data_IF_333154572634
#
_entry.id   IF_333154572634
#
_cell.length_a   1.000
_cell.length_b   1.000
_cell.length_c   1.000
_cell.angle_alpha   90.00
_cell.angle_beta   90.00
_cell.angle_gamma   90.00
#
_symmetry.space_group_name_H-M   'P 1'
#
loop_
_entity.id
_entity.type
_entity.pdbx_description
1 polymer ?
#
# COMPACT_ATOMS: atom_id res chain seq x y z
N UNK A 1 11.77 16.71 -11.99
CA UNK A 1 11.41 15.80 -11.18
C UNK A 1 10.12 15.79 -9.86
N UNK A 2 9.36 15.55 -9.78
CA UNK A 2 8.17 15.74 -8.96
C UNK A 2 8.40 15.77 -7.63
N UNK A 3 8.31 16.48 -6.61
CA UNK A 3 8.86 17.03 -5.13
C UNK A 3 7.71 16.12 -4.33
N UNK A 4 8.71 15.57 -2.75
CA UNK A 4 7.02 15.11 -2.71
C UNK A 4 5.87 15.95 -1.91
N UNK A 5 6.04 17.15 -2.11
CA UNK A 5 5.04 18.13 -1.65
C UNK A 5 3.66 17.63 -3.33
N UNK A 6 4.38 17.90 -4.37
CA UNK A 6 3.42 17.56 -5.16
C UNK A 6 2.60 15.95 -5.75
N UNK A 7 3.73 15.36 -4.87
CA UNK A 7 3.13 13.97 -4.77
C UNK A 7 2.24 13.28 -3.95
N UNK A 8 2.38 14.22 -3.00
CA UNK A 8 1.23 13.96 -1.78
C UNK A 8 -0.13 14.66 -2.07
N UNK A 9 -0.17 16.02 -2.67
CA UNK A 9 -1.04 16.43 -3.72
C UNK A 9 -1.94 16.00 -4.64
N UNK A 10 -1.30 15.37 -5.38
CA UNK A 10 -2.06 14.40 -6.27
C UNK A 10 -2.62 13.09 -5.30
N UNK A 11 -1.81 12.79 -4.70
CA UNK A 11 -2.30 11.22 -3.89
C UNK A 11 -4.02 11.58 -3.13
N UNK A 12 -3.76 12.83 -2.62
CA UNK A 12 -4.84 13.27 -1.70
C UNK A 12 -6.37 13.28 -2.80
N UNK A 13 -6.07 14.29 -3.78
CA UNK A 13 -6.98 14.59 -5.01
C UNK A 13 -7.39 12.78 -5.69
N UNK A 14 -6.47 12.15 -5.14
CA UNK A 14 -6.77 10.78 -6.12
C UNK A 14 -7.74 9.95 -5.03
N UNK A 15 -7.02 9.71 -3.85
CA UNK A 15 -7.57 8.42 -2.82
C UNK A 15 -8.20 9.20 -2.21
N UNK A 16 -8.50 10.05 -1.93
CA UNK A 16 -9.66 10.67 -0.93
C UNK A 16 -9.19 10.85 0.43
N UNK A 17 -7.90 10.07 0.74
CA UNK A 17 -7.29 9.68 2.03
C UNK A 17 -6.58 11.73 2.20
N UNK A 18 -6.59 12.00 3.35
CA UNK A 18 -6.34 13.45 4.43
C UNK A 18 -5.40 13.08 5.11
N UNK A 19 -4.98 12.23 5.48
CA UNK A 19 -3.53 11.90 6.22
C UNK A 19 -2.29 10.82 5.25
N UNK A 20 -1.66 11.57 6.03
CA UNK A 20 0.01 10.99 5.45
C UNK A 20 0.32 10.23 7.11
N UNK A 21 0.81 8.64 6.99
CA UNK A 21 1.14 8.32 7.91
C UNK A 21 3.14 8.62 7.86
N UNK A 22 3.51 8.75 8.30
CA UNK A 22 5.24 9.06 8.52
C UNK A 22 6.14 7.70 9.30
N UNK A 23 5.64 7.19 9.46
CA UNK A 23 6.29 6.29 10.90
C UNK A 23 7.12 4.88 10.12
N UNK A 24 6.44 4.59 9.55
CA UNK A 24 7.47 3.54 8.20
C UNK A 24 6.26 4.49 6.97
N UNK A 25 7.83 5.01 6.20
CA UNK A 25 7.42 6.02 4.85
C UNK A 25 9.01 5.63 4.54
N UNK A 26 8.43 5.50 3.04
CA UNK A 26 9.70 6.15 1.83
C UNK A 26 8.81 6.12 0.93
N UNK A 27 10.02 7.39 0.19
CA UNK A 27 9.76 8.36 -0.94
C UNK A 27 10.72 7.58 -1.90
N UNK A 28 10.74 7.44 -3.28
CA UNK A 28 11.56 7.39 -4.40
C UNK A 28 10.76 7.79 -5.77
N UNK A 29 11.91 7.44 -6.47
CA UNK A 29 11.33 7.72 -8.18
C UNK A 29 10.29 7.38 -8.18
N UNK A 30 9.76 6.49 -7.76
CA UNK A 30 8.27 5.59 -7.90
C UNK A 30 7.15 6.00 -7.70
N UNK A 31 7.41 6.97 -6.44
CA UNK A 31 5.99 7.58 -5.30
C UNK A 31 6.75 7.52 -4.39
N UNK A 32 5.26 7.28 -3.35
CA UNK A 32 5.91 6.75 -1.65
C UNK A 32 5.03 5.92 -1.70
N UNK A 33 5.04 5.79 -0.17
CA UNK A 33 4.35 4.71 0.66
C UNK A 33 4.57 4.88 2.28
N UNK A 34 3.69 3.92 2.71
CA UNK A 34 3.81 4.28 3.86
C UNK A 34 2.92 2.68 4.94
N UNK A 35 3.67 2.17 5.78
CA UNK A 35 2.96 1.13 6.28
C UNK A 35 3.07 0.76 7.81
N UNK A 36 2.35 -0.39 8.40
CA UNK A 36 2.85 -0.90 9.57
C UNK A 36 2.52 -2.01 9.62
N UNK A 37 2.77 -2.68 10.81
CA UNK A 37 2.93 -4.22 11.14
C UNK A 37 2.15 -4.40 12.22
N UNK A 38 1.14 -5.61 11.92
CA UNK A 38 0.14 -6.51 12.81
C UNK A 38 1.13 -7.36 12.88
N UNK A 39 1.45 -7.49 13.91
CA UNK A 39 2.42 -9.07 14.24
C UNK A 39 1.84 -9.74 15.20
N UNK A 40 0.56 -9.72 15.25
CA UNK A 40 -0.53 -10.61 16.27
C UNK A 40 -0.85 -11.69 14.83
N UNK A 41 -1.34 -10.27 13.56
CA UNK A 41 -2.23 -11.32 12.22
C UNK A 41 -0.97 -11.21 11.61
N UNK A 42 -0.02 -11.44 11.86
CA UNK A 42 1.19 -11.15 10.70
C UNK A 42 1.05 -10.80 9.26
N UNK A 43 1.12 -9.70 9.80
CA UNK A 43 0.16 -8.70 8.54
C UNK A 43 0.50 -7.75 8.19
N UNK A 44 1.40 -7.48 6.80
CA UNK A 44 2.02 -5.96 6.36
C UNK A 44 0.78 -5.16 5.87
N UNK A 45 0.42 -4.04 6.83
CA UNK A 45 -1.04 -3.47 6.83
C UNK A 45 -0.16 -1.75 6.09
N UNK A 46 -1.07 -1.75 4.39
CA UNK A 46 -0.48 -0.82 3.66
C UNK A 46 -1.34 0.48 3.96
N UNK A 47 -1.15 1.39 4.53
CA UNK A 47 -1.69 2.84 4.84
C UNK A 47 -1.30 3.79 3.74
N UNK A 48 -0.88 4.21 3.25
CA UNK A 48 -0.62 5.61 1.64
C UNK A 48 -0.03 4.01 1.11
N UNK A 49 0.03 4.70 -0.72
CA UNK A 49 0.63 4.14 -1.27
C UNK A 49 0.15 5.01 -2.73
N UNK A 50 1.43 5.69 -3.18
CA UNK A 50 1.39 6.59 -4.49
C UNK A 50 2.21 6.35 -5.61
N UNK A 51 2.24 6.31 -6.66
CA UNK A 51 3.10 6.15 -7.62
C UNK A 51 2.75 4.89 -8.45
N UNK A 52 3.62 4.16 -8.94
CA UNK A 52 3.99 2.87 -9.55
C UNK A 52 3.60 1.25 -8.72
N UNK A 53 2.00 1.10 -9.09
CA UNK A 53 1.49 -0.21 -8.26
C UNK A 53 2.01 -1.19 -8.59
N UNK A 54 2.97 -1.67 -9.50
CA UNK A 54 3.23 -2.61 -10.29
C UNK A 54 5.06 -2.57 -9.08
N UNK A 55 5.42 -1.54 -9.01
CA UNK A 55 6.32 -1.30 -8.68
C UNK A 55 6.53 -1.56 -6.65
N UNK A 56 5.50 -1.38 -6.28
CA UNK A 56 4.98 -1.06 -4.34
C UNK A 56 4.81 -2.25 -4.81
N UNK A 57 3.59 -3.23 -5.28
CA UNK A 57 3.66 -4.58 -4.83
C UNK A 57 4.58 -5.49 -4.92
N UNK A 58 5.60 -5.36 -5.73
CA UNK A 58 7.13 -5.79 -5.75
C UNK A 58 7.33 -5.90 -4.52
N UNK A 59 7.55 -4.49 -3.46
CA UNK A 59 8.43 -4.07 -3.13
C UNK A 59 7.64 -4.57 -1.77
N UNK A 60 6.43 -4.49 -1.48
CA UNK A 60 5.50 -4.90 -0.18
C UNK A 60 5.09 -6.69 -0.11
N UNK A 61 5.34 -7.27 -1.57
CA UNK A 61 5.63 -8.74 -1.34
C UNK A 61 7.04 -8.96 -1.03
N UNK A 62 8.73 -8.29 -1.29
CA UNK A 62 9.64 -8.94 -0.54
C UNK A 62 9.36 -7.99 0.61
N UNK A 63 9.44 -7.11 0.78
CA UNK A 63 9.15 -6.82 2.37
C UNK A 63 8.43 -7.75 3.47
N UNK A 64 7.28 -8.26 3.07
CA UNK A 64 6.55 -8.86 3.85
C UNK A 64 7.23 -10.16 3.96
N UNK A 65 7.65 -10.80 3.08
CA UNK A 65 8.56 -11.88 3.22
C UNK A 65 9.60 -11.95 3.90
N UNK A 66 10.80 -11.05 3.74
CA UNK A 66 11.76 -10.71 4.68
C UNK A 66 11.19 -10.82 6.04
N UNK A 67 10.30 -10.37 6.38
CA UNK A 67 9.97 -9.54 7.80
C UNK A 67 9.11 -10.99 8.63
N UNK A 68 9.23 -12.23 7.39
CA UNK A 68 8.00 -13.49 7.94
C UNK A 68 6.58 -13.30 8.01
N UNK A 69 5.80 -12.26 7.65
CA UNK A 69 4.69 -12.01 7.74
C UNK A 69 4.29 -12.61 6.28
N UNK A 70 3.03 -13.25 6.42
CA UNK A 70 1.99 -14.17 6.00
C UNK A 70 0.93 -13.59 5.09
N UNK A 71 0.50 -12.22 5.09
CA UNK A 71 -0.28 -11.52 4.22
C UNK A 71 0.05 -9.82 4.36
N UNK A 72 -0.66 -9.55 2.77
CA UNK A 72 -0.57 -8.18 2.76
C UNK A 72 -2.20 -7.74 2.65
N UNK A 73 -2.38 -6.29 3.76
CA UNK A 73 -3.47 -5.93 3.89
C UNK A 73 -3.79 -4.58 3.84
N UNK A 74 -4.84 -4.07 2.93
CA UNK A 74 -4.61 -2.31 2.96
C UNK A 74 -6.85 -2.33 2.74
N UNK A 75 -6.95 -1.46 3.16
CA UNK A 75 -8.57 -0.24 3.27
C UNK A 75 -8.55 0.33 2.25
N UNK A 76 -9.42 -0.40 1.38
CA UNK A 76 -9.98 0.73 -0.15
C UNK A 76 -10.96 1.56 -0.24
N UNK A 77 -11.24 2.59 -0.32
CA UNK A 77 -12.22 3.63 -1.30
C UNK A 77 -12.27 3.46 -2.79
N UNK A 78 -11.72 2.44 -3.54
CA UNK A 78 -11.45 2.28 -5.01
C UNK A 78 -11.86 1.05 -5.33
N UNK A 79 -12.22 1.05 -6.73
CA UNK A 79 -12.89 -0.37 -7.19
C UNK A 79 -12.26 -1.83 -6.94
N UNK A 80 -12.68 -2.46 -5.53
CA UNK A 80 -11.74 -3.78 -5.39
C UNK A 80 -11.44 -4.73 -6.81
N UNK A 81 -12.50 -4.44 -7.51
CA UNK A 81 -11.75 -5.56 -9.09
C UNK A 81 -10.23 -5.25 -9.61
N UNK A 82 -9.77 -4.27 -9.72
CA UNK A 82 -8.80 -3.81 -10.10
C UNK A 82 -7.46 -4.86 -9.27
N UNK A 83 -7.69 -4.50 -8.25
CA UNK A 83 -6.57 -5.29 -7.56
C UNK A 83 -6.80 -6.66 -7.20
N UNK A 84 -7.58 -7.17 -7.33
CA UNK A 84 -8.16 -8.90 -7.25
C UNK A 84 -7.47 -9.08 -8.45
N UNK A 85 -7.55 -8.53 -9.68
CA UNK A 85 -7.40 -8.77 -11.48
C UNK A 85 -6.04 -8.39 -11.38
N UNK A 86 -5.50 -7.68 -10.78
CA UNK A 86 -3.61 -7.39 -11.84
C UNK A 86 -2.90 -7.71 -10.27
N UNK A 87 -3.41 -7.72 -8.89
CA UNK A 87 -2.33 -7.36 -7.85
C UNK A 87 -2.87 -9.06 -7.21
N UNK A 88 -3.51 -9.88 -7.27
CA UNK A 88 -4.22 -11.05 -6.52
C UNK A 88 -4.73 -10.64 -5.20
N UNK A 89 -4.80 -9.71 -4.88
CA UNK A 89 -5.94 -9.40 -3.99
C UNK A 89 -6.88 -9.95 -3.56
N UNK A 90 -7.45 -10.42 -2.55
CA UNK A 90 -9.05 -10.51 -2.39
C UNK A 90 -10.09 -9.18 -1.56
N UNK A 91 -11.21 -8.92 -2.23
CA UNK A 91 -11.68 -8.09 -0.39
C UNK A 91 -12.26 -8.98 0.47
N UNK A 92 -12.37 -8.85 1.78
CA UNK A 92 -12.39 -9.33 2.95
C UNK A 92 -12.71 -7.90 3.74
N UNK A 93 -14.35 -8.12 2.81
CA UNK A 93 -15.11 -6.58 4.00
C UNK A 93 -14.70 -5.57 2.89
N UNK A 94 -14.46 -5.05 4.12
CA UNK A 94 -13.96 -3.54 3.33
C UNK A 94 -12.42 -3.24 3.54
N UNK A 95 -11.62 -4.48 3.16
CA UNK A 95 -10.15 -4.65 3.30
C UNK A 95 -9.89 -5.29 2.34
N UNK A 96 -8.94 -4.82 1.66
CA UNK A 96 -7.98 -6.40 0.60
C UNK A 96 -6.68 -6.87 1.17
N UNK A 97 -7.21 -8.08 0.81
CA UNK A 97 -5.98 -8.84 1.25
C UNK A 97 -5.22 -10.05 0.35
N UNK A 98 -3.63 -10.26 0.29
CA UNK A 98 -3.08 -10.62 0.09
C UNK A 98 -2.17 -11.75 0.84
N UNK A 99 -1.96 -13.15 0.31
CA UNK A 99 -0.90 -13.91 1.20
C UNK A 99 0.02 -14.01 0.52
N UNK A 100 1.17 -13.53 0.75
CA UNK A 100 2.58 -13.79 0.51
C UNK A 100 3.10 -14.87 0.81
#
# INVERSE_FOLDING_TARGET
MTSLTEKIKFYKQKSKDTKIYFNNFIENEYGFASWDIDWEEQSLVLINVYGDGEYWDIFFTGLAKRLGLKKIVFGTKRNPKAFERKYKYKLVGYIMEKEV
#
